data_IF_777711735291
#
_entry.id   IF_777711735291
#
_cell.length_a   1.000
_cell.length_b   1.000
_cell.length_c   1.000
_cell.angle_alpha   90.00
_cell.angle_beta   90.00
_cell.angle_gamma   90.00
#
_symmetry.space_group_name_H-M   'P 1'
#
loop_
_entity.id
_entity.type
_entity.pdbx_description
1 polymer ?
#
# COMPACT_ATOMS: atom_id res chain seq x y z
N UNK A 1 2.28 -10.28 20.98
CA UNK A 1 2.74 -11.21 18.91
C UNK A 1 1.78 -10.25 18.22
N UNK A 2 2.32 -9.28 18.01
CA UNK A 2 1.90 -8.35 16.90
C UNK A 2 2.21 -9.14 15.66
N UNK A 3 1.26 -9.31 14.89
CA UNK A 3 0.77 -10.55 13.86
C UNK A 3 1.13 -9.59 12.76
N UNK A 4 1.29 -8.11 12.60
CA UNK A 4 0.79 -7.05 12.26
C UNK A 4 1.42 -5.75 12.49
N UNK A 5 1.99 -5.44 11.23
CA UNK A 5 3.21 -4.35 11.39
C UNK A 5 2.17 -3.09 11.53
N UNK A 6 3.17 -2.09 12.05
CA UNK A 6 2.88 -0.42 12.65
C UNK A 6 1.98 0.06 11.92
N UNK A 7 0.72 0.50 12.92
CA UNK A 7 -0.20 1.16 12.01
C UNK A 7 0.55 2.47 11.17
N UNK A 8 -0.13 2.95 9.81
CA UNK A 8 0.65 4.36 9.22
C UNK A 8 -0.36 4.87 7.95
N UNK A 9 -0.68 5.91 7.96
CA UNK A 9 -1.23 6.55 6.76
C UNK A 9 -0.87 6.74 5.37
N UNK A 10 -1.88 6.81 4.81
CA UNK A 10 -1.99 6.38 3.19
C UNK A 10 -2.37 8.01 2.63
N UNK A 11 -1.62 9.26 2.02
CA UNK A 11 -2.36 10.17 1.76
C UNK A 11 -2.80 9.74 -0.32
N UNK A 12 -3.67 9.43 -0.56
CA UNK A 12 -4.13 9.45 -1.68
C UNK A 12 -4.74 10.55 -2.70
N UNK A 13 -3.79 10.86 -3.61
CA UNK A 13 -3.06 12.52 -3.98
C UNK A 13 -4.26 12.35 -5.03
N UNK A 14 -4.95 11.30 -6.16
CA UNK A 14 -5.62 11.75 -6.83
C UNK A 14 -7.77 12.13 -6.51
N UNK A 15 -7.65 11.23 -5.21
CA UNK A 15 -8.13 11.27 -4.64
C UNK A 15 -8.93 12.50 -3.38
N UNK A 16 -7.93 12.88 -3.09
CA UNK A 16 -7.91 13.88 -1.60
C UNK A 16 -8.37 13.40 -0.49
N UNK A 17 -8.02 11.81 -0.48
CA UNK A 17 -8.41 11.51 0.82
C UNK A 17 -7.49 11.03 1.31
N UNK A 18 -7.04 11.15 2.78
CA UNK A 18 -5.90 10.20 3.85
C UNK A 18 -6.76 8.97 4.50
N UNK A 19 -6.36 8.38 4.53
CA UNK A 19 -6.66 6.97 4.88
C UNK A 19 -5.54 6.37 5.95
N UNK A 20 -6.15 5.94 7.13
CA UNK A 20 -5.86 5.10 8.51
C UNK A 20 -5.69 3.92 8.16
N UNK A 21 -4.21 3.31 8.16
CA UNK A 21 -4.55 1.52 7.96
C UNK A 21 -3.70 1.18 9.54
N UNK A 22 -4.66 0.49 9.76
CA UNK A 22 -4.54 0.21 11.11
C UNK A 22 -3.41 -1.44 10.95
N UNK A 23 -3.10 -1.97 12.12
CA UNK A 23 -2.01 -2.92 12.39
C UNK A 23 -2.79 -4.33 11.46
N UNK A 24 -3.30 -5.04 11.75
CA UNK A 24 -4.25 -5.83 11.06
C UNK A 24 -4.65 -5.94 9.67
N UNK A 25 -4.50 -4.40 8.66
CA UNK A 25 -5.37 -4.33 7.81
C UNK A 25 -4.35 -3.85 6.77
N UNK A 26 -4.54 -4.47 5.42
CA UNK A 26 -3.86 -3.96 4.38
C UNK A 26 -4.02 -2.42 3.70
N UNK A 27 -2.88 -2.03 3.13
CA UNK A 27 -3.31 -0.99 2.36
C UNK A 27 -4.63 -0.99 1.15
N UNK A 28 -4.41 -2.15 0.76
CA UNK A 28 -5.72 -2.57 -0.59
C UNK A 28 -6.80 -2.43 0.48
N UNK A 29 -7.01 -3.40 1.89
CA UNK A 29 -8.66 -3.42 2.42
C UNK A 29 -8.54 -1.94 2.59
N UNK A 30 -7.61 -0.94 3.21
CA UNK A 30 -8.09 0.39 3.63
C UNK A 30 -8.49 0.69 2.72
N UNK A 31 -7.84 0.81 1.04
CA UNK A 31 -8.37 1.70 -0.01
C UNK A 31 -10.06 1.19 -0.50
N UNK A 32 -10.07 0.19 -0.38
CA UNK A 32 -11.33 -0.83 -0.33
C UNK A 32 -12.61 0.30 0.32
N UNK A 33 -12.34 -0.17 1.31
CA UNK A 33 -13.16 0.24 2.50
C UNK A 33 -13.52 2.13 2.20
N UNK A 34 -12.65 2.71 1.79
CA UNK A 34 -12.91 4.08 1.85
C UNK A 34 -13.43 4.15 0.72
N UNK A 35 -13.70 3.20 -0.31
CA UNK A 35 -14.53 3.14 -1.79
C UNK A 35 -13.23 4.00 -2.91
N UNK A 36 -12.00 3.48 -2.47
CA UNK A 36 -11.27 3.59 -3.79
C UNK A 36 -11.43 2.43 -4.47
N UNK A 37 -11.82 2.34 -5.57
CA UNK A 37 -11.48 1.05 -6.56
C UNK A 37 -10.03 0.77 -6.87
N UNK A 38 -9.90 -0.20 -6.77
CA UNK A 38 -8.56 -0.74 -6.82
C UNK A 38 -8.74 -2.53 -7.83
N UNK A 39 -7.85 -2.66 -8.19
CA UNK A 39 -7.50 -3.72 -9.03
C UNK A 39 -6.80 -4.90 -8.42
N UNK A 40 -7.00 -5.64 -7.81
CA UNK A 40 -6.48 -7.03 -7.03
C UNK A 40 -6.79 -8.62 -7.28
N UNK A 41 -5.61 -9.58 -7.11
CA UNK A 41 -6.32 -10.61 -8.08
C UNK A 41 -5.64 -11.72 -6.75
N UNK A 42 -4.01 -11.65 -6.75
CA UNK A 42 -3.66 -12.69 -5.68
C UNK A 42 -3.26 -12.93 -4.19
N UNK A 43 -3.71 -11.34 -3.72
CA UNK A 43 -3.00 -11.05 -1.97
C UNK A 43 -2.30 -11.86 -1.59
N UNK A 44 -0.98 -11.73 -2.22
CA UNK A 44 -0.30 -12.46 -1.64
C UNK A 44 1.54 -11.96 -2.21
N UNK A 45 1.31 -10.72 -3.11
CA UNK A 45 2.83 -10.15 -3.32
C UNK A 45 3.41 -10.64 -4.20
N UNK A 46 2.87 -11.31 -5.52
CA UNK A 46 3.50 -11.81 -6.57
C UNK A 46 2.77 -11.55 -7.87
N UNK A 47 1.31 -11.11 -8.30
CA UNK A 47 0.74 -11.25 -9.23
C UNK A 47 1.15 -9.74 -10.12
N UNK A 48 1.41 -8.59 -9.22
CA UNK A 48 1.39 -6.92 -9.23
C UNK A 48 0.27 -6.40 -9.77
N UNK A 49 -0.89 -6.83 -9.39
CA UNK A 49 -2.44 -6.47 -9.93
C UNK A 49 -2.30 -4.72 -8.84
N UNK A 50 -2.28 -5.22 -7.92
CA UNK A 50 -2.35 -3.84 -7.09
C UNK A 50 -1.62 -2.93 -6.78
N UNK A 51 -0.38 -2.79 -7.58
CA UNK A 51 0.40 -1.91 -7.74
C UNK A 51 -0.19 -0.70 -7.82
N UNK A 52 0.24 0.78 -6.92
CA UNK A 52 -0.19 1.89 -7.04
C UNK A 52 1.63 2.66 -7.25
N UNK A 53 1.25 3.98 -7.79
CA UNK A 53 2.26 4.81 -7.45
C UNK A 53 2.92 5.64 -6.42
N UNK A 54 4.23 5.68 -5.84
CA UNK A 54 4.41 5.84 -4.54
C UNK A 54 4.78 7.55 -4.70
N UNK A 55 4.38 8.05 -4.08
CA UNK A 55 5.26 9.62 -4.50
C UNK A 55 5.86 10.27 -3.11
N UNK A 56 5.69 9.82 -1.86
CA UNK A 56 6.93 9.92 -0.85
C UNK A 56 6.23 9.16 0.25
N UNK A 57 7.47 8.65 0.90
CA UNK A 57 7.47 8.13 2.31
C UNK A 57 8.15 6.81 1.98
N UNK A 58 8.52 6.33 3.04
CA UNK A 58 9.09 5.29 3.56
C UNK A 58 7.88 3.57 3.11
N UNK A 59 8.96 2.37 2.83
CA UNK A 59 7.33 1.71 2.85
C UNK A 59 8.82 0.18 2.61
N UNK A 60 8.25 -0.41 3.57
CA UNK A 60 8.53 -1.93 3.73
C UNK A 60 7.54 -2.55 2.74
N UNK A 61 8.48 -3.35 1.72
CA UNK A 61 8.44 -4.16 0.72
C UNK A 61 8.17 -5.88 0.88
N UNK A 62 7.04 -6.50 0.83
CA UNK A 62 6.78 -7.67 1.03
C UNK A 62 6.19 -8.09 0.24
N UNK A 63 6.22 -7.91 -0.81
CA UNK A 63 6.36 -8.68 -2.51
C UNK A 63 7.48 -8.89 -2.92
N UNK A 64 7.46 -10.24 -4.10
CA UNK A 64 8.53 -10.47 -5.10
C UNK A 64 8.04 -10.00 -6.34
N UNK A 65 7.63 -8.93 -6.72
CA UNK A 65 6.98 -8.67 -8.03
C UNK A 65 7.81 -7.25 -8.45
N UNK A 66 8.12 -6.34 -7.55
CA UNK A 66 8.71 -5.21 -7.65
C UNK A 66 10.72 -5.50 -7.58
N UNK A 67 11.17 -4.50 -8.53
CA UNK A 67 12.29 -4.81 -8.33
C UNK A 67 13.37 -3.50 -7.43
N UNK A 68 14.33 -3.69 -7.09
CA UNK A 68 14.69 -2.45 -6.43
C UNK A 68 15.09 -1.39 -6.79
N UNK A 69 14.96 -0.73 -8.64
CA UNK A 69 14.64 0.62 -8.91
C UNK A 69 13.28 0.97 -9.12
N UNK A 70 12.29 -0.02 -9.13
CA UNK A 70 10.64 0.44 -9.24
C UNK A 70 10.48 0.32 -7.42
N UNK A 71 10.47 -0.23 -6.50
CA UNK A 71 10.41 0.10 -5.18
C UNK A 71 10.45 1.43 -4.45
N UNK A 72 11.24 2.62 -5.45
CA UNK A 72 11.20 3.68 -4.71
C UNK A 72 10.12 4.47 -5.42
N UNK A 73 9.25 4.55 -6.41
CA UNK A 73 8.09 4.67 -7.12
C UNK A 73 6.68 3.85 -6.63
N UNK A 74 6.94 2.76 -6.49
CA UNK A 74 5.47 1.85 -6.85
C UNK A 74 5.35 0.76 -5.44
N UNK A 75 4.42 0.40 -5.00
CA UNK A 75 4.29 -0.21 -4.18
C UNK A 75 2.94 -1.15 -4.46
N UNK A 76 2.94 -2.47 -4.08
CA UNK A 76 1.97 -3.50 -3.54
C UNK A 76 1.28 -3.30 -2.45
N UNK A 77 0.07 -3.03 -2.49
CA UNK A 77 -1.11 -2.49 -1.63
C UNK A 77 -1.40 -3.64 -1.04
N UNK A 78 -1.51 -4.62 -1.04
CA UNK A 78 -1.99 -5.87 -1.03
C UNK A 78 -0.94 -6.27 0.73
N UNK A 79 0.15 -6.61 0.35
CA UNK A 79 1.33 -6.88 1.36
C UNK A 79 1.87 -6.17 1.94
N UNK A 80 2.54 -5.04 1.05
CA UNK A 80 3.71 -4.21 1.21
C UNK A 80 2.90 -2.59 2.54
N UNK A 81 4.25 -2.75 3.38
CA UNK A 81 3.41 -1.23 4.56
C UNK A 81 3.90 0.16 4.03
N UNK A 82 3.21 0.95 4.95
CA UNK A 82 4.05 2.39 4.77
C UNK A 82 5.01 2.57 6.27
N UNK A 83 5.52 2.97 6.57
CA UNK A 83 6.69 3.66 7.72
C UNK A 83 5.25 4.95 7.99
N UNK A 84 4.52 5.66 8.84
CA UNK A 84 4.43 6.36 9.13
C UNK A 84 3.01 7.04 8.44
N UNK A 85 3.67 8.03 7.57
CA UNK A 85 2.85 8.40 6.62
C UNK A 85 3.55 8.58 5.44
N UNK A 86 3.21 7.97 4.19
CA UNK A 86 2.77 7.57 2.81
C UNK A 86 2.21 8.38 1.81
N UNK A 87 2.43 9.18 0.77
CA UNK A 87 1.67 9.41 -0.12
C UNK A 87 1.62 8.29 -1.70
N UNK A 88 0.25 8.41 -1.87
CA UNK A 88 0.07 7.43 -3.29
C UNK A 88 -0.85 7.53 -4.44
N UNK A 89 -0.45 7.92 -5.57
CA UNK A 89 -1.51 8.70 -7.05
C UNK A 89 -2.18 7.77 -7.22
N UNK A 90 -3.37 7.66 -6.01
CA UNK A 90 -4.65 7.14 -6.01
C UNK A 90 -5.94 8.24 -5.92
#
# INVERSE_FOLDING_TARGET
MSLFGEPFTAKCLKSGITIEVGEGQSLLQSLLDNGISMDYSCEGGVCGTCVVPLVSGEVEHMDEFLMDDEMDSQIITCVSRGEGEIQIDV
#
